data_IF_887573733399
#
_entry.id   IF_887573733399
#
_cell.length_a   1.000
_cell.length_b   1.000
_cell.length_c   1.000
_cell.angle_alpha   90.00
_cell.angle_beta   90.00
_cell.angle_gamma   90.00
#
_symmetry.space_group_name_H-M   'P 1'
#
loop_
_entity.id
_entity.type
_entity.pdbx_description
1 polymer ?
#
# COMPACT_ATOMS: atom_id res chain seq x y z
N UNK A 1 26.38 -102.09 -1.41
CA UNK A 1 26.73 -101.07 -0.64
C UNK A 1 26.92 -99.86 -1.54
N UNK A 2 27.51 -100.06 -3.02
CA UNK A 2 27.72 -98.68 -4.33
C UNK A 2 26.47 -98.19 -4.51
N UNK A 3 25.53 -98.59 -4.10
CA UNK A 3 24.28 -97.99 -4.88
C UNK A 3 23.98 -96.84 -3.55
N UNK A 4 23.43 -97.05 -2.31
CA UNK A 4 23.30 -96.00 -1.28
C UNK A 4 24.12 -94.91 -1.14
N UNK A 5 25.56 -95.22 -1.72
CA UNK A 5 26.52 -93.78 -2.08
C UNK A 5 26.29 -92.64 -3.21
N UNK A 6 25.61 -93.02 -4.11
CA UNK A 6 24.91 -92.57 -5.40
C UNK A 6 24.00 -91.46 -5.14
N UNK A 7 23.01 -92.39 -4.21
CA UNK A 7 21.71 -91.33 -3.54
C UNK A 7 21.83 -90.35 -2.96
N UNK A 8 23.03 -90.42 -1.77
CA UNK A 8 23.27 -89.18 -0.95
C UNK A 8 24.04 -88.09 -2.05
N UNK A 9 25.16 -88.34 -2.76
CA UNK A 9 25.63 -87.65 -3.61
C UNK A 9 24.57 -86.28 -4.15
N UNK A 10 23.29 -87.40 -4.67
CA UNK A 10 22.66 -86.70 -5.27
C UNK A 10 21.28 -85.81 -4.57
N UNK A 11 21.16 -86.42 -3.63
CA UNK A 11 20.56 -85.42 -2.34
C UNK A 11 21.44 -83.96 -1.94
N UNK A 12 22.33 -84.44 -1.11
CA UNK A 12 22.97 -83.19 -1.36
C UNK A 12 23.65 -82.21 -2.87
N UNK A 13 23.66 -82.43 -3.89
CA UNK A 13 23.48 -81.74 -5.40
C UNK A 13 22.19 -80.90 -5.29
N UNK A 14 20.97 -82.07 -5.33
CA UNK A 14 19.72 -80.73 -4.92
C UNK A 14 19.62 -79.95 -3.99
N UNK A 15 19.80 -80.50 -3.11
CA UNK A 15 19.90 -79.67 -1.68
C UNK A 15 20.78 -78.14 -2.09
N UNK A 16 21.27 -78.29 -2.29
CA UNK A 16 22.74 -77.34 -2.35
C UNK A 16 22.31 -76.51 -3.81
N UNK A 17 21.04 -76.92 -4.81
CA UNK A 17 20.75 -76.38 -5.94
C UNK A 17 19.66 -75.65 -6.06
N UNK A 18 18.89 -76.01 -4.78
CA UNK A 18 17.71 -75.73 -4.64
C UNK A 18 17.93 -74.41 -3.66
N UNK A 19 18.99 -74.65 -2.63
CA UNK A 19 19.98 -73.40 -1.71
C UNK A 19 20.25 -72.26 -2.90
N UNK A 20 20.84 -72.19 -3.88
CA UNK A 20 21.22 -71.25 -4.61
C UNK A 20 20.22 -70.77 -5.30
N UNK A 21 18.80 -71.84 -6.01
CA UNK A 21 17.51 -71.02 -6.32
C UNK A 21 17.12 -69.76 -5.53
N UNK A 22 16.67 -70.65 -3.99
CA UNK A 22 15.95 -70.17 -2.90
C UNK A 22 17.12 -68.68 -2.43
N UNK A 23 18.22 -68.44 -2.58
CA UNK A 23 19.07 -67.63 -2.34
C UNK A 23 19.02 -66.25 -3.85
N UNK A 24 19.18 -66.85 -4.72
CA UNK A 24 18.88 -65.98 -5.91
C UNK A 24 17.66 -65.39 -5.79
N UNK A 25 16.48 -65.89 -5.12
CA UNK A 25 15.05 -65.67 -5.83
C UNK A 25 15.05 -64.25 -4.30
N UNK A 26 15.78 -64.77 -3.28
CA UNK A 26 15.48 -63.60 -2.30
C UNK A 26 16.53 -62.32 -2.39
N UNK A 27 17.38 -62.61 -3.39
CA UNK A 27 17.92 -61.11 -3.50
C UNK A 27 17.48 -60.41 -4.44
N UNK A 28 17.23 -61.01 -5.63
CA UNK A 28 16.31 -60.29 -6.48
C UNK A 28 15.19 -60.05 -6.13
N UNK A 29 14.09 -60.12 -5.11
CA UNK A 29 13.01 -60.01 -4.18
C UNK A 29 13.71 -58.58 -3.42
N UNK A 30 14.46 -58.86 -2.32
CA UNK A 30 15.53 -57.62 -1.71
C UNK A 30 16.06 -56.55 -2.24
N UNK A 31 16.41 -56.87 -4.09
CA UNK A 31 16.86 -55.38 -4.88
C UNK A 31 15.66 -55.14 -5.28
N UNK A 32 14.61 -55.56 -5.46
CA UNK A 32 13.40 -55.14 -6.28
C UNK A 32 12.65 -53.91 -5.28
N UNK A 33 12.47 -54.90 -3.73
CA UNK A 33 12.10 -53.89 -2.46
C UNK A 33 13.02 -52.77 -2.35
N UNK A 34 14.08 -53.13 -2.15
CA UNK A 34 14.75 -51.64 -2.38
C UNK A 34 14.50 -50.94 -3.27
N UNK A 35 14.32 -51.13 -4.51
CA UNK A 35 14.26 -50.05 -5.93
C UNK A 35 12.88 -49.31 -5.75
N UNK A 36 11.96 -50.38 -4.72
CA UNK A 36 10.63 -49.74 -4.42
C UNK A 36 10.70 -48.55 -3.68
N UNK A 37 11.43 -49.29 -2.73
CA UNK A 37 10.87 -48.33 -1.61
C UNK A 37 12.11 -46.82 -2.05
N UNK A 38 13.24 -47.19 -2.61
CA UNK A 38 14.07 -45.33 -2.96
C UNK A 38 12.85 -44.59 -3.99
N UNK A 39 11.97 -45.42 -4.96
CA UNK A 39 10.99 -44.80 -6.08
C UNK A 39 10.11 -44.34 -5.11
N UNK A 40 8.99 -44.66 -4.16
CA UNK A 40 8.80 -44.37 -3.10
C UNK A 40 9.00 -42.91 -2.26
N UNK A 41 10.14 -43.32 -1.76
CA UNK A 41 10.61 -41.97 -1.20
C UNK A 41 10.69 -40.64 -2.31
N UNK A 42 11.69 -41.28 -3.55
CA UNK A 42 11.48 -40.28 -4.39
C UNK A 42 10.22 -39.29 -4.73
N UNK A 43 8.79 -40.27 -5.08
CA UNK A 43 7.60 -39.74 -5.01
C UNK A 43 7.04 -39.36 -3.94
N UNK A 44 7.27 -39.72 -2.87
CA UNK A 44 7.22 -38.49 -1.70
C UNK A 44 7.30 -37.36 -1.42
N UNK A 45 9.55 -37.09 -1.73
CA UNK A 45 9.72 -35.87 -1.51
C UNK A 45 9.20 -34.77 -2.93
N UNK A 46 9.09 -35.52 -3.94
CA UNK A 46 8.76 -34.68 -4.91
C UNK A 46 7.63 -34.12 -4.62
N UNK A 47 6.60 -34.88 -4.44
CA UNK A 47 4.95 -34.48 -3.91
C UNK A 47 4.82 -32.98 -2.88
N UNK A 48 5.72 -33.96 -1.69
CA UNK A 48 5.95 -32.97 -0.99
C UNK A 48 6.50 -31.09 -1.36
N UNK A 49 7.60 -31.43 -2.04
CA UNK A 49 8.12 -30.26 -2.70
C UNK A 49 7.06 -29.44 -3.64
N UNK A 50 6.06 -29.91 -4.26
CA UNK A 50 5.28 -29.29 -5.09
C UNK A 50 3.85 -28.83 -3.96
N UNK A 51 3.63 -29.29 -3.31
CA UNK A 51 2.20 -29.32 -2.08
C UNK A 51 3.32 -28.10 -1.29
N UNK A 52 4.58 -27.33 -1.33
CA UNK A 52 5.41 -26.47 -0.50
C UNK A 52 5.37 -25.20 -1.38
N UNK A 53 5.52 -25.60 -2.45
CA UNK A 53 5.53 -24.50 -3.53
C UNK A 53 4.38 -23.85 -3.51
N UNK A 54 3.28 -24.81 -4.19
CA UNK A 54 1.62 -24.09 -4.00
C UNK A 54 1.00 -23.49 -2.48
N UNK A 55 1.98 -24.18 -1.39
CA UNK A 55 1.22 -23.48 -0.25
C UNK A 55 1.61 -21.70 0.16
N UNK A 56 3.18 -21.61 -0.45
CA UNK A 56 3.74 -20.68 -0.73
C UNK A 56 2.98 -19.90 -1.70
N UNK A 57 2.71 -20.16 -2.78
CA UNK A 57 1.80 -19.32 -3.94
C UNK A 57 0.18 -19.10 -2.88
N UNK A 58 -0.20 -19.85 -2.32
CA UNK A 58 -1.81 -19.02 -1.42
C UNK A 58 -0.96 -18.37 -0.55
N UNK A 59 0.16 -18.51 0.51
CA UNK A 59 0.88 -17.89 0.78
C UNK A 59 0.95 -16.36 0.55
N UNK A 60 1.31 -16.38 -0.39
CA UNK A 60 1.27 -15.45 -1.23
C UNK A 60 0.24 -14.50 -1.79
N UNK A 61 -0.72 -15.08 -1.48
CA UNK A 61 -2.01 -14.56 -2.06
C UNK A 61 -2.54 -13.64 -0.94
N UNK A 62 -2.38 -13.99 -0.14
CA UNK A 62 -2.46 -13.54 1.46
C UNK A 62 -1.72 -11.91 1.80
N UNK A 63 -0.82 -12.15 1.33
CA UNK A 63 0.18 -10.70 0.82
C UNK A 63 0.02 -9.80 0.28
N UNK A 64 -0.58 -10.40 -0.91
CA UNK A 64 -0.97 -9.57 -1.79
C UNK A 64 -2.20 -9.02 -1.39
N UNK A 65 -3.38 -9.56 -0.41
CA UNK A 65 -4.46 -9.15 -0.69
C UNK A 65 -4.31 -8.19 1.02
N UNK A 66 -3.02 -8.31 1.70
CA UNK A 66 -3.29 -7.75 2.61
C UNK A 66 -1.87 -6.21 2.55
N UNK A 67 -0.85 -6.80 2.96
CA UNK A 67 0.63 -6.07 3.28
C UNK A 67 0.71 -4.88 2.26
N UNK A 68 0.88 -5.48 0.97
CA UNK A 68 1.22 -5.35 -0.83
C UNK A 68 -0.20 -4.12 -0.87
N UNK A 69 -1.45 -4.59 -0.04
CA UNK A 69 -2.41 -3.62 -0.30
C UNK A 69 -2.12 -2.29 -0.10
N UNK A 70 -1.58 -2.60 0.90
CA UNK A 70 -1.22 -1.15 2.15
C UNK A 70 0.03 -0.29 1.59
N UNK A 71 0.49 -1.08 0.97
CA UNK A 71 2.01 -0.17 0.30
C UNK A 71 1.55 0.36 -1.27
N UNK A 72 0.31 -0.39 -2.37
CA UNK A 72 0.00 0.13 -3.32
C UNK A 72 -1.10 1.32 -2.78
N UNK A 73 -2.09 1.46 -1.93
CA UNK A 73 -2.78 2.43 -1.50
C UNK A 73 -2.11 3.27 -1.01
N UNK A 74 -0.65 3.59 0.10
CA UNK A 74 0.15 4.57 0.31
C UNK A 74 1.02 5.07 -0.85
N UNK A 75 1.55 3.95 -1.99
CA UNK A 75 2.14 4.70 -3.14
C UNK A 75 1.62 5.42 -3.97
N UNK A 76 -0.34 4.96 -4.18
CA UNK A 76 -0.94 5.66 -5.51
C UNK A 76 -1.62 6.69 -4.80
N UNK A 77 -1.44 6.57 -3.49
CA UNK A 77 -2.05 8.59 -2.84
C UNK A 77 -1.17 9.18 -3.06
N UNK A 78 0.80 9.03 -3.57
CA UNK A 78 1.18 9.81 -3.68
C UNK A 78 1.24 10.25 -4.92
N UNK A 79 0.98 9.16 -6.06
CA UNK A 79 1.74 9.31 -7.83
C UNK A 79 0.24 9.45 -8.29
N UNK A 80 -0.80 9.60 -7.83
CA UNK A 80 -1.85 9.53 -8.61
C UNK A 80 -1.97 11.32 -8.79
N UNK A 81 -2.22 11.39 -9.46
CA UNK A 81 -2.80 13.04 -10.37
C UNK A 81 -4.01 13.53 -9.42
N UNK A 82 -4.52 14.50 -8.68
CA UNK A 82 -5.54 14.36 -8.63
C UNK A 82 -6.36 15.87 -8.94
N UNK A 83 -6.06 16.63 -9.89
CA UNK A 83 -6.05 17.64 -10.44
C UNK A 83 -6.69 17.52 -11.92
N UNK A 84 -5.90 16.73 -12.73
CA UNK A 84 -6.19 16.38 -14.07
C UNK A 84 -7.64 15.22 -14.34
N UNK A 85 -8.36 15.23 -14.94
CA UNK A 85 -9.45 14.54 -15.75
C UNK A 85 -8.83 13.18 -15.15
N UNK A 86 -8.08 12.23 -15.43
CA UNK A 86 -7.19 10.94 -15.50
C UNK A 86 -6.38 10.73 -14.05
N UNK A 87 -6.24 9.95 -13.48
CA UNK A 87 -5.25 9.50 -12.15
C UNK A 87 -3.80 9.14 -12.50
N UNK A 88 -3.99 8.89 -13.91
CA UNK A 88 -2.71 8.00 -14.84
C UNK A 88 -3.59 8.25 -15.79
N UNK A 89 -2.13 8.83 -17.11
CA UNK A 89 -2.82 8.78 -18.34
C UNK A 89 -3.04 10.48 -18.17
N UNK A 90 -2.83 10.65 -19.91
CA UNK A 90 -3.21 12.01 -20.33
C UNK A 90 -4.03 11.86 -21.40
N UNK A 91 -5.49 12.82 -21.24
CA UNK A 91 -6.46 12.50 -22.37
C UNK A 91 -7.71 13.71 -21.82
N UNK A 92 -8.74 14.23 -22.38
CA UNK A 92 -9.74 14.62 -22.07
C UNK A 92 -10.99 14.01 -21.78
N UNK A 93 -11.19 13.10 -22.90
CA UNK A 93 -12.77 12.37 -22.80
C UNK A 93 -12.04 11.00 -22.53
N UNK A 94 -11.31 9.98 -23.17
CA UNK A 94 -10.92 8.68 -22.68
C UNK A 94 -8.94 8.79 -22.83
N UNK A 95 -8.21 8.63 -22.01
CA UNK A 95 -6.96 8.85 -21.79
C UNK A 95 -5.84 7.95 -22.75
N UNK A 96 -4.97 7.95 -23.13
CA UNK A 96 -3.56 7.53 -23.88
C UNK A 96 -3.36 6.25 -23.00
N UNK A 97 -3.37 5.37 -24.15
CA UNK A 97 -3.15 3.74 -23.37
C UNK A 97 -1.67 3.92 -22.61
N UNK A 98 -0.56 4.61 -23.99
CA UNK A 98 0.77 4.43 -23.77
C UNK A 98 1.07 5.26 -22.47
N UNK A 99 0.89 6.65 -22.36
CA UNK A 99 0.91 7.76 -20.86
C UNK A 99 -0.06 7.00 -20.09
N UNK A 100 -0.49 6.05 -20.30
CA UNK A 100 -1.35 5.30 -18.80
C UNK A 100 -0.69 4.65 -18.56
N UNK A 101 -0.12 3.40 -19.23
CA UNK A 101 1.02 2.79 -19.03
C UNK A 101 2.86 3.17 -18.46
N UNK A 102 3.19 4.30 -18.89
CA UNK A 102 3.90 4.79 -18.86
C UNK A 102 3.57 5.93 -17.02
N UNK A 103 3.00 6.13 -16.90
CA UNK A 103 2.37 6.54 -15.25
C UNK A 103 2.22 5.49 -14.52
N UNK A 104 1.51 4.09 -14.55
CA UNK A 104 1.57 2.90 -13.87
C UNK A 104 2.79 1.91 -13.74
N UNK A 105 3.86 2.22 -14.85
CA UNK A 105 5.51 1.76 -14.63
C UNK A 105 5.75 2.48 -13.16
N UNK A 106 5.58 3.80 -13.05
CA UNK A 106 6.64 4.53 -12.34
C UNK A 106 5.90 3.84 -10.76
N UNK A 107 4.25 3.73 -10.64
CA UNK A 107 3.61 2.82 -9.72
C UNK A 107 4.56 1.18 -9.35
N UNK A 108 4.15 0.51 -10.59
CA UNK A 108 4.62 -1.26 -10.44
C UNK A 108 6.76 -0.58 -10.08
N UNK A 109 7.16 0.30 -10.31
CA UNK A 109 8.55 -0.02 -10.15
C UNK A 109 8.60 0.40 -8.26
N UNK A 110 7.59 1.47 -7.36
CA UNK A 110 8.05 1.81 -6.50
C UNK A 110 6.96 0.80 -5.88
N UNK A 111 6.09 0.18 -6.07
CA UNK A 111 5.15 -1.09 -5.20
C UNK A 111 6.33 -2.12 -5.99
N UNK A 112 7.22 -2.42 -6.22
CA UNK A 112 7.98 -3.73 -6.74
C UNK A 112 9.57 -3.59 -5.41
N UNK A 113 9.70 -2.60 -5.25
CA UNK A 113 10.50 -1.93 -4.41
C UNK A 113 10.06 -2.48 -3.01
N UNK A 114 8.64 -2.13 -2.29
CA UNK A 114 8.01 -2.50 -1.57
C UNK A 114 7.84 -3.44 -0.87
N UNK A 115 7.36 -4.30 -2.41
CA UNK A 115 6.93 -5.58 -2.33
C UNK A 115 8.03 -6.67 -1.98
N UNK A 116 9.45 -6.23 -2.78
CA UNK A 116 10.64 -6.68 -2.02
C UNK A 116 11.39 -6.94 -1.08
N UNK A 117 11.12 -5.92 -0.11
CA UNK A 117 11.41 -5.59 1.24
C UNK A 117 10.31 -6.43 2.04
N UNK A 118 9.40 -7.01 1.47
CA UNK A 118 8.16 -7.78 2.20
C UNK A 118 8.50 -9.58 2.14
N UNK A 119 8.84 -9.80 0.63
CA UNK A 119 8.94 -10.90 0.65
C UNK A 119 10.50 -11.70 0.12
N UNK A 120 11.63 -10.78 0.03
CA UNK A 120 12.75 -11.16 -0.43
C UNK A 120 13.10 -11.87 0.67
N UNK A 121 14.13 -12.92 0.83
CA UNK A 121 15.08 -13.66 2.11
C UNK A 121 13.84 -14.11 3.07
N UNK A 122 12.66 -14.69 2.89
CA UNK A 122 11.22 -14.91 3.25
C UNK A 122 11.28 -16.58 3.00
N UNK A 123 11.69 -17.38 4.22
CA UNK A 123 11.37 -18.67 3.90
C UNK A 123 10.22 -19.51 4.52
N UNK A 124 9.20 -19.61 3.93
CA UNK A 124 7.55 -19.80 4.33
C UNK A 124 7.96 -21.03 4.90
N UNK A 125 8.96 -22.43 4.67
CA UNK A 125 8.83 -23.55 5.11
C UNK A 125 8.41 -23.60 6.28
N UNK A 126 7.92 -24.84 7.04
CA UNK A 126 7.29 -24.75 8.39
C UNK A 126 8.73 -25.06 9.22
N UNK A 127 8.29 -24.99 10.07
CA UNK A 127 9.83 -24.88 11.30
C UNK A 127 10.26 -26.23 11.38
N UNK A 128 11.63 -26.85 11.71
CA UNK A 128 12.11 -27.76 11.74
C UNK A 128 12.20 -28.46 10.42
N UNK A 129 11.47 -28.01 9.02
CA UNK A 129 11.38 -29.20 7.90
C UNK A 129 13.38 -28.18 7.49
N UNK A 130 13.85 -29.64 5.84
CA UNK A 130 14.82 -29.08 5.63
C UNK A 130 14.36 -28.58 4.20
N UNK A 131 13.54 -28.25 4.65
CA UNK A 131 12.51 -27.45 2.87
C UNK A 131 13.11 -25.74 2.66
N UNK A 132 13.50 -25.49 1.59
CA UNK A 132 13.54 -24.11 1.37
C UNK A 132 12.46 -23.89 0.89
N UNK A 133 12.03 -22.95 0.68
CA UNK A 133 10.74 -21.99 -0.20
C UNK A 133 11.15 -20.79 0.10
N UNK A 134 10.83 -20.16 -1.40
CA UNK A 134 11.07 -19.07 -1.64
C UNK A 134 10.13 -18.34 -2.59
N UNK A 135 9.65 -17.09 -2.41
CA UNK A 135 8.43 -16.42 -3.04
C UNK A 135 8.74 -15.78 -3.57
N UNK A 136 8.59 -15.10 -4.75
CA UNK A 136 9.08 -13.50 -5.65
C UNK A 136 7.66 -13.17 -6.04
N UNK A 137 7.22 -12.12 -5.93
CA UNK A 137 6.55 -11.51 -6.97
C UNK A 137 6.90 -9.92 -8.01
N UNK A 138 6.29 -10.04 -9.16
CA UNK A 138 7.24 -8.87 -10.22
C UNK A 138 5.79 -8.66 -10.60
N UNK A 139 5.62 -7.22 -9.94
CA UNK A 139 5.25 -6.14 -10.54
C UNK A 139 6.37 -5.50 -11.61
N UNK A 140 7.25 -5.74 -12.13
CA UNK A 140 8.11 -5.43 -13.17
C UNK A 140 9.06 -6.46 -13.44
N UNK A 141 9.63 -6.44 -14.78
CA UNK A 141 10.66 -7.45 -14.94
C UNK A 141 11.70 -8.21 -13.91
N UNK A 142 12.19 -7.70 -13.09
CA UNK A 142 12.86 -8.31 -12.26
C UNK A 142 12.41 -8.02 -10.84
N UNK A 143 12.59 -9.01 -9.90
CA UNK A 143 12.11 -9.16 -8.13
C UNK A 143 12.78 -9.94 -7.71
N UNK A 144 13.54 -9.10 -6.69
CA UNK A 144 14.01 -10.17 -5.48
C UNK A 144 15.77 -10.14 -6.06
N UNK A 145 16.29 -9.16 -7.20
CA UNK A 145 17.46 -9.18 -8.26
C UNK A 145 17.14 -10.59 -9.09
N UNK A 146 16.16 -10.85 -9.31
CA UNK A 146 16.16 -12.31 -10.30
C UNK A 146 15.28 -12.39 -11.55
N UNK A 147 15.68 -12.17 -12.52
CA UNK A 147 14.48 -11.65 -13.43
C UNK A 147 13.52 -12.83 -13.74
N UNK A 148 12.26 -11.96 -14.66
CA UNK A 148 11.04 -13.27 -14.75
C UNK A 148 11.54 -14.53 -15.55
N UNK A 149 10.95 -15.09 -15.48
CA UNK A 149 11.15 -17.00 -15.91
C UNK A 149 11.44 -16.40 -17.41
N UNK A 150 11.51 -16.97 -18.46
CA UNK A 150 11.90 -16.24 -20.19
C UNK A 150 10.38 -16.99 -20.56
N UNK A 151 9.60 -18.16 -20.08
CA UNK A 151 8.40 -18.59 -21.10
C UNK A 151 7.29 -17.38 -20.70
N UNK A 152 7.54 -16.37 -19.37
CA UNK A 152 6.24 -15.47 -19.00
C UNK A 152 6.77 -14.15 -19.01
N UNK A 153 5.50 -13.27 -19.53
CA UNK A 153 5.12 -12.21 -20.20
C UNK A 153 5.09 -11.29 -19.32
N UNK A 154 5.09 -9.78 -18.74
CA UNK A 154 4.48 -9.13 -18.09
C UNK A 154 3.87 -7.79 -18.72
N UNK A 155 2.59 -8.11 -19.08
CA UNK A 155 1.66 -7.03 -20.07
C UNK A 155 2.22 -5.75 -19.06
N UNK A 156 1.60 -4.52 -20.06
CA UNK A 156 1.82 -3.09 -19.12
C UNK A 156 0.08 -2.91 -18.56
N UNK A 157 0.46 -1.63 -17.44
CA UNK A 157 -0.42 -1.10 -16.77
C UNK A 157 -1.51 -0.73 -17.75
N UNK A 158 -3.01 -0.51 -17.47
CA UNK A 158 -3.68 -0.01 -18.20
C UNK A 158 -5.10 0.69 -17.56
N UNK A 159 -6.20 1.14 -17.55
CA UNK A 159 -6.72 1.82 -17.42
C UNK A 159 -7.92 0.70 -17.64
N UNK A 160 -8.78 0.23 -16.61
CA UNK A 160 -9.42 -1.08 -17.04
C UNK A 160 -11.34 -0.40 -17.34
N UNK A 161 -11.31 0.55 -16.87
CA UNK A 161 -12.76 1.07 -16.43
C UNK A 161 -13.17 2.76 -15.33
N UNK A 162 -14.13 3.60 -15.89
CA UNK A 162 -14.02 4.81 -15.24
C UNK A 162 -13.67 5.78 -16.59
N UNK A 163 -14.70 7.29 -15.79
CA UNK A 163 -14.83 8.65 -16.28
C UNK A 163 -13.91 9.54 -16.46
N UNK A 164 -13.89 10.70 -17.29
CA UNK A 164 -12.94 11.32 -17.11
C UNK A 164 -13.25 12.21 -15.81
N UNK A 165 -12.49 12.51 -14.95
CA UNK A 165 -13.09 13.24 -13.69
C UNK A 165 -13.29 15.22 -14.44
N UNK A 166 -14.96 14.99 -15.22
CA UNK A 166 -15.42 16.50 -15.01
C UNK A 166 -15.95 17.09 -13.70
N UNK A 167 -15.33 18.71 -13.68
CA UNK A 167 -15.32 19.07 -11.82
C UNK A 167 -16.86 18.56 -11.86
N UNK A 168 -18.44 18.61 -11.89
CA UNK A 168 -19.12 18.34 -11.80
C UNK A 168 -19.78 17.05 -11.05
N UNK A 169 -20.17 17.17 -9.70
CA UNK A 169 -20.82 16.42 -8.97
C UNK A 169 -20.82 14.94 -8.83
N UNK A 170 -20.59 14.12 -9.75
CA UNK A 170 -20.25 12.62 -9.62
C UNK A 170 -18.70 11.76 -9.07
N UNK A 171 -19.05 11.25 -8.01
CA UNK A 171 -18.01 10.69 -7.75
C UNK A 171 -17.23 9.71 -8.54
N UNK A 172 -16.67 10.11 -9.38
CA UNK A 172 -15.99 9.41 -10.50
C UNK A 172 -14.78 8.60 -9.82
N UNK A 173 -15.05 7.55 -9.91
CA UNK A 173 -14.18 5.84 -9.91
C UNK A 173 -13.21 5.78 -10.63
N UNK A 174 -12.08 5.85 -11.05
CA UNK A 174 -11.18 5.29 -12.17
C UNK A 174 -10.87 3.84 -11.53
N UNK A 175 -11.04 2.77 -12.58
CA UNK A 175 -9.89 2.13 -12.14
C UNK A 175 -8.71 1.32 -12.62
N UNK A 176 -7.86 1.05 -12.13
CA UNK A 176 -6.30 0.51 -12.95
C UNK A 176 -6.34 -1.28 -12.62
N UNK A 177 -5.37 -1.25 -13.28
CA UNK A 177 -4.82 -2.94 -13.30
C UNK A 177 -3.39 -2.66 -13.48
N UNK A 178 -2.49 -3.51 -12.23
CA UNK A 178 -1.07 -3.43 -12.21
C UNK A 178 -0.86 -4.75 -12.44
N UNK A 179 -0.70 -5.46 -13.47
CA UNK A 179 -0.29 -7.41 -14.20
C UNK A 179 0.29 -7.49 -12.90
N UNK A 180 1.01 -8.41 -12.48
CA UNK A 180 1.43 -9.28 -10.96
C UNK A 180 2.05 -10.84 -11.67
N UNK A 181 3.47 -11.34 -11.92
CA UNK A 181 3.83 -12.52 -11.73
C UNK A 181 4.16 -13.23 -10.74
N UNK A 182 3.73 -13.62 -9.61
CA UNK A 182 4.32 -14.39 -8.49
C UNK A 182 4.81 -16.45 -9.03
N UNK A 183 6.17 -16.03 -8.60
CA UNK A 183 6.70 -17.03 -8.75
C UNK A 183 7.18 -17.52 -7.22
N UNK A 184 6.70 -19.05 -7.10
CA UNK A 184 6.60 -20.23 -5.46
C UNK A 184 7.96 -20.74 -6.27
N UNK A 185 8.78 -21.02 -5.40
CA UNK A 185 9.99 -22.01 -5.51
C UNK A 185 9.91 -22.79 -4.24
N UNK A 186 9.78 -24.02 -4.18
CA UNK A 186 10.26 -24.89 -3.24
C UNK A 186 11.52 -25.97 -3.81
N UNK A 187 12.15 -26.48 -2.36
CA UNK A 187 13.48 -27.52 -2.85
C UNK A 187 13.33 -28.42 -1.22
N UNK A 188 13.69 -29.12 -1.73
CA UNK A 188 13.62 -30.40 -0.40
C UNK A 188 15.15 -31.42 -1.16
N UNK A 189 16.21 -30.95 -0.04
CA UNK A 189 17.31 -32.37 -1.11
C UNK A 189 17.62 -31.30 -2.43
N UNK A 190 17.36 -32.44 -3.22
CA UNK A 190 17.93 -32.62 -4.59
C UNK A 190 16.67 -31.90 -5.69
N UNK A 191 15.60 -32.33 -5.05
CA UNK A 191 13.95 -32.10 -5.72
C UNK A 191 13.60 -30.36 -5.61
N UNK A 192 13.48 -29.58 -6.91
CA UNK A 192 13.30 -28.79 -6.73
C UNK A 192 11.75 -28.31 -7.77
N UNK A 193 10.77 -27.80 -7.22
CA UNK A 193 9.45 -27.38 -7.93
C UNK A 193 9.24 -25.80 -7.61
N UNK A 194 8.67 -25.45 -9.03
CA UNK A 194 8.14 -23.91 -9.04
C UNK A 194 7.04 -23.90 -9.43
N UNK A 195 6.18 -22.95 -9.25
CA UNK A 195 4.68 -22.71 -9.20
C UNK A 195 4.52 -21.08 -9.66
N UNK A 196 4.58 -20.84 -10.67
CA UNK A 196 3.73 -19.70 -11.26
C UNK A 196 2.63 -19.26 -11.74
N UNK A 197 2.65 -18.22 -11.25
CA UNK A 197 0.47 -17.61 -11.01
C UNK A 197 0.57 -16.45 -11.54
N UNK A 198 0.17 -15.98 -12.66
CA UNK A 198 -0.09 -14.48 -13.38
C UNK A 198 -1.30 -14.28 -13.33
N UNK A 199 -1.48 -12.70 -12.54
CA UNK A 199 -3.10 -12.12 -11.90
C UNK A 199 -2.59 -10.58 -12.65
N UNK A 200 -3.76 -9.87 -12.02
CA UNK A 200 -4.06 -8.36 -12.23
C UNK A 200 -4.21 -7.64 -10.78
N UNK A 201 -3.76 -6.94 -10.56
CA UNK A 201 -4.03 -6.38 -9.32
C UNK A 201 -4.72 -5.14 -9.55
N UNK A 202 -5.96 -5.18 -9.43
CA UNK A 202 -6.86 -3.81 -9.89
C UNK A 202 -7.37 -3.28 -8.79
N UNK A 203 -7.35 -1.68 -8.98
CA UNK A 203 -7.56 -0.86 -7.58
C UNK A 203 -8.21 0.25 -8.05
N UNK A 204 -9.24 0.53 -7.08
CA UNK A 204 -10.18 2.12 -7.52
C UNK A 204 -9.69 3.07 -7.16
N UNK A 205 -9.32 4.26 -7.65
CA UNK A 205 -9.48 5.89 -7.79
C UNK A 205 -10.48 6.51 -7.86
N UNK A 206 -11.19 6.77 -6.80
CA UNK A 206 -12.21 8.09 -6.48
C UNK A 206 -11.45 9.23 -6.58
N UNK A 207 -12.08 10.56 -6.45
CA UNK A 207 -11.28 11.69 -6.47
C UNK A 207 -11.15 11.96 -5.17
N UNK A 208 -10.02 12.32 -4.81
CA UNK A 208 -9.22 12.89 -3.64
C UNK A 208 -10.31 13.72 -2.70
N UNK A 209 -11.22 13.14 -1.87
CA UNK A 209 -12.13 13.89 -1.47
C UNK A 209 -11.32 15.22 -0.54
N UNK A 210 -12.05 16.08 -0.61
CA UNK A 210 -11.28 17.41 0.49
C UNK A 210 -12.04 16.58 1.86
N UNK A 211 -13.09 16.17 1.87
CA UNK A 211 -13.86 15.69 2.81
C UNK A 211 -13.29 14.41 4.01
N UNK A 212 -12.07 14.24 4.11
CA UNK A 212 -11.68 13.63 4.53
C UNK A 212 -10.70 13.80 5.78
N UNK A 213 -10.56 15.28 5.22
CA UNK A 213 -9.92 16.58 6.18
C UNK A 213 -11.37 17.17 6.85
N UNK A 214 -10.80 17.25 8.47
CA UNK A 214 -11.76 17.97 9.02
C UNK A 214 -11.68 19.86 8.96
N UNK A 215 -10.32 19.74 8.65
CA UNK A 215 -10.08 21.16 7.77
C UNK A 215 -8.71 21.02 6.77
N UNK A 216 -9.50 21.64 5.44
CA UNK A 216 -8.34 21.90 4.67
C UNK A 216 -8.12 23.71 4.42
N UNK A 217 -6.98 23.75 4.00
CA UNK A 217 -6.92 25.71 3.76
C UNK A 217 -5.29 25.42 2.53
N UNK A 218 -5.84 25.96 1.46
CA UNK A 218 -4.83 26.67 0.86
C UNK A 218 -4.24 27.95 0.98
N UNK A 219 -4.69 28.63 1.30
CA UNK A 219 -4.58 30.22 2.08
C UNK A 219 -5.14 30.03 3.14
N UNK A 220 -4.63 30.23 4.27
CA UNK A 220 -5.25 30.87 5.92
C UNK A 220 -5.16 31.76 6.14
N UNK A 221 -6.28 32.47 5.55
CA UNK A 221 -6.47 33.75 5.75
C UNK A 221 -7.79 34.14 5.95
N UNK A 222 -8.65 35.90 6.45
CA UNK A 222 -9.19 36.53 6.46
C UNK A 222 -9.80 36.93 4.80
N UNK A 223 -10.70 37.39 4.50
CA UNK A 223 -10.73 38.38 2.96
C UNK A 223 -9.99 39.49 2.61
N UNK A 224 -9.94 39.98 3.91
CA UNK A 224 -8.87 41.06 4.14
C UNK A 224 -7.47 40.90 3.85
N UNK A 225 -6.81 39.75 3.87
CA UNK A 225 -5.81 39.30 3.76
C UNK A 225 -4.88 38.47 4.54
N UNK A 226 -5.28 39.08 6.16
CA UNK A 226 -5.24 38.70 7.46
C UNK A 226 -5.12 37.58 8.00
N UNK A 227 -3.71 37.15 8.23
CA UNK A 227 -4.01 35.34 8.77
C UNK A 227 -4.83 35.05 10.11
N UNK A 228 -5.60 33.67 9.87
CA UNK A 228 -6.12 33.61 11.05
C UNK A 228 -5.18 32.67 11.79
N UNK A 229 -5.72 32.68 13.26
CA UNK A 229 -5.42 32.10 14.03
C UNK A 229 -5.64 31.36 15.03
N UNK A 230 -5.11 30.15 15.07
CA UNK A 230 -5.69 28.81 15.60
C UNK A 230 -5.31 29.40 17.31
N UNK A 231 -6.42 28.84 18.14
CA UNK A 231 -6.22 29.79 19.72
C UNK A 231 -7.11 28.20 20.46
N UNK A 232 -6.87 28.71 21.82
CA UNK A 232 -7.43 27.64 22.48
C UNK A 232 -8.56 27.16 22.84
N UNK A 233 -9.42 27.91 21.82
CA UNK A 233 -11.16 27.29 21.57
C UNK A 233 -10.63 26.70 20.34
N UNK A 234 -9.80 26.38 19.54
CA UNK A 234 -9.70 25.44 18.66
C UNK A 234 -9.26 24.32 18.79
N UNK A 235 -10.67 23.16 18.63
CA UNK A 235 -10.49 21.95 18.60
C UNK A 235 -10.87 21.22 16.91
N UNK A 236 -9.88 20.34 16.60
CA UNK A 236 -10.40 19.38 15.48
C UNK A 236 -10.25 17.73 15.61
N UNK A 237 -11.23 17.53 15.72
CA UNK A 237 -10.93 15.78 16.18
C UNK A 237 -11.44 15.10 14.48
N UNK A 238 -9.47 15.40 13.93
CA UNK A 238 -10.04 14.60 12.41
C UNK A 238 -8.86 15.56 11.40
N UNK A 239 -8.24 14.96 10.68
CA UNK A 239 -6.98 15.25 9.81
C UNK A 239 -7.25 16.86 9.39
N UNK A 240 -6.32 17.48 9.77
CA UNK A 240 -5.88 18.86 9.36
C UNK A 240 -4.80 19.01 7.84
N UNK A 241 -4.85 20.10 7.25
CA UNK A 241 -4.12 19.84 6.15
C UNK A 241 -3.85 21.62 5.60
N UNK A 242 -2.83 22.05 5.50
CA UNK A 242 -2.87 23.20 5.19
C UNK A 242 -1.54 23.44 4.06
N UNK A 243 -1.90 24.09 2.53
CA UNK A 243 -0.88 24.22 2.12
C UNK A 243 0.38 25.18 2.37
N UNK A 244 -0.07 26.60 2.79
CA UNK A 244 0.46 26.99 3.83
C UNK A 244 1.73 26.93 5.02
N UNK A 245 1.38 28.06 5.75
CA UNK A 245 2.08 27.95 7.18
C UNK A 245 0.91 27.70 8.18
N UNK A 246 0.76 27.14 9.27
CA UNK A 246 0.02 27.55 10.14
C UNK A 246 0.61 28.34 11.11
N UNK A 247 -0.57 29.07 11.95
CA UNK A 247 -0.82 30.35 12.82
C UNK A 247 -1.20 29.82 14.41
N UNK A 248 -0.11 29.71 14.79
CA UNK A 248 -0.75 29.57 16.70
C UNK A 248 -0.54 30.34 17.48
N UNK A 249 -2.16 30.39 18.03
CA UNK A 249 -2.00 31.57 19.47
C UNK A 249 -2.35 30.65 20.58
N UNK A 250 -1.53 30.26 21.82
CA UNK A 250 -2.02 29.39 23.01
C UNK A 250 -2.18 28.15 22.84
N UNK A 251 -2.95 27.36 22.95
CA UNK A 251 -3.34 26.22 23.24
C UNK A 251 -4.12 25.56 22.61
N UNK A 252 -4.11 25.64 21.04
CA UNK A 252 -5.43 24.77 19.99
C UNK A 252 -4.86 23.43 20.08
N UNK A 253 -5.92 22.32 19.93
CA UNK A 253 -5.80 20.92 19.98
C UNK A 253 -6.10 20.43 18.63
N UNK A 254 -5.52 19.53 18.02
CA UNK A 254 -5.91 19.01 16.97
C UNK A 254 -5.66 17.13 18.05
N UNK A 255 -6.86 16.68 17.50
CA UNK A 255 -6.68 15.01 17.76
C UNK A 255 -6.09 14.27 16.38
N UNK A 256 -6.13 14.39 15.23
CA UNK A 256 -5.76 13.99 13.75
C UNK A 256 -4.65 14.50 13.33
N UNK A 257 -4.58 14.02 12.66
CA UNK A 257 -2.63 14.22 11.58
C UNK A 257 -2.99 15.47 11.00
N UNK A 258 -1.80 16.32 11.44
CA UNK A 258 -1.89 17.37 11.24
C UNK A 258 -0.35 17.49 9.91
N UNK A 259 -0.87 18.04 8.92
CA UNK A 259 -0.11 18.28 7.79
C UNK A 259 0.14 19.71 7.07
N UNK A 260 1.07 20.37 7.01
CA UNK A 260 1.92 21.68 6.27
C UNK A 260 2.86 21.39 4.76
N UNK A 261 2.49 21.86 3.62
CA UNK A 261 2.99 21.55 2.84
C UNK A 261 3.98 22.89 3.09
N UNK A 262 3.79 24.32 3.53
CA UNK A 262 4.80 24.99 4.35
C UNK A 262 5.14 26.34 3.27
N UNK A 263 4.39 25.95 2.33
CA UNK A 263 3.77 27.27 1.10
C UNK A 263 4.09 28.57 1.23
N UNK A 264 4.65 29.49 1.01
CA UNK A 264 4.61 30.96 1.88
C UNK A 264 2.84 31.48 0.70
N UNK A 265 3.64 31.24 -0.68
CA UNK A 265 2.37 31.53 -1.74
C UNK A 265 2.05 30.54 -2.58
N UNK A 266 0.62 29.86 -1.64
CA UNK A 266 0.61 28.87 -2.26
C UNK A 266 -0.32 28.80 -3.78
N UNK A 267 -0.16 28.58 -4.74
CA UNK A 267 -0.94 28.53 -5.87
C UNK A 267 -2.08 27.63 -6.41
N UNK A 268 -2.44 27.84 -7.53
CA UNK A 268 -3.59 26.68 -7.75
C UNK A 268 -3.40 25.49 -7.61
N UNK A 269 -1.93 25.04 -8.25
CA UNK A 269 -1.60 23.71 -9.22
C UNK A 269 -0.27 23.31 -8.20
N UNK A 270 0.03 24.34 -7.25
CA UNK A 270 1.49 24.38 -6.00
C UNK A 270 2.01 25.55 -5.87
N UNK A 271 3.23 25.13 -4.76
CA UNK A 271 3.69 26.09 -4.45
C UNK A 271 4.39 27.42 -5.29
N UNK A 272 3.87 28.81 -5.59
CA UNK A 272 4.42 29.55 -6.53
C UNK A 272 5.35 30.44 -5.52
N UNK A 273 5.45 30.01 -4.36
CA UNK A 273 6.10 30.66 -3.21
C UNK A 273 7.44 30.42 -2.86
N UNK A 274 8.37 30.61 -1.90
CA UNK A 274 9.06 29.77 -1.20
C UNK A 274 8.40 28.31 -0.12
N UNK A 275 8.77 27.12 -0.53
CA UNK A 275 8.39 26.22 0.67
C UNK A 275 9.58 26.45 2.23
N UNK A 276 8.84 26.69 3.11
CA UNK A 276 9.73 27.22 4.46
C UNK A 276 9.00 26.10 5.36
N UNK A 277 9.48 25.20 5.96
CA UNK A 277 8.69 24.43 6.87
C UNK A 277 8.79 24.91 7.90
N UNK A 278 7.60 24.90 8.67
CA UNK A 278 7.29 25.86 10.31
C UNK A 278 6.24 26.07 10.72
N UNK A 279 6.19 27.16 11.15
CA UNK A 279 4.91 27.45 11.42
C UNK A 279 5.38 29.25 12.61
N UNK A 280 4.05 30.05 12.62
CA UNK A 280 4.18 31.20 13.14
C UNK A 280 3.69 31.32 14.55
N UNK A 281 4.37 31.69 15.49
CA UNK A 281 3.44 31.64 16.94
C UNK A 281 3.35 33.06 17.19
N UNK A 282 2.06 33.34 17.84
CA UNK A 282 1.96 34.65 18.33
C UNK A 282 2.82 35.83 18.41
N UNK A 283 3.14 37.10 18.61
CA UNK A 283 4.15 37.29 19.15
C UNK A 283 6.05 37.30 18.55
N UNK A 284 6.00 36.30 18.41
CA UNK A 284 6.97 35.55 18.16
C UNK A 284 7.62 35.26 16.31
N UNK A 285 6.64 35.53 15.98
CA UNK A 285 6.53 35.49 14.13
C UNK A 285 7.21 33.75 13.68
N UNK A 286 7.69 33.79 12.63
CA UNK A 286 7.76 32.37 11.66
C UNK A 286 8.77 32.03 12.56
N UNK A 287 8.52 30.25 13.27
CA UNK A 287 10.06 29.77 13.93
C UNK A 287 9.77 28.56 12.81
N UNK A 288 10.86 27.96 12.07
CA UNK A 288 11.45 27.02 10.88
C UNK A 288 11.14 25.89 12.25
N UNK A 289 10.93 24.80 11.14
CA UNK A 289 10.63 23.35 12.13
C UNK A 289 11.97 22.74 12.88
N UNK A 290 13.07 23.22 12.31
CA UNK A 290 14.04 23.15 12.95
C UNK A 290 14.53 24.01 14.14
N UNK A 291 14.19 24.57 14.33
CA UNK A 291 14.43 25.51 15.57
C UNK A 291 13.07 25.46 16.30
N UNK A 292 12.22 24.56 16.17
CA UNK A 292 10.88 24.51 16.90
C UNK A 292 11.65 24.39 18.11
N UNK A 293 11.03 24.66 19.61
CA UNK A 293 11.57 23.89 21.06
C UNK A 293 10.22 23.45 21.78
N UNK A 294 10.64 22.33 22.71
CA UNK A 294 11.28 21.29 22.64
C UNK A 294 11.50 20.84 21.05
N UNK A 295 10.97 20.79 20.96
CA UNK A 295 10.81 19.79 19.43
C UNK A 295 9.52 20.09 18.30
N UNK A 296 9.39 20.08 16.93
CA UNK A 296 8.89 20.27 16.29
C UNK A 296 7.41 19.76 16.53
N UNK A 297 7.02 18.58 16.72
CA UNK A 297 5.76 18.01 17.03
C UNK A 297 5.33 18.62 18.77
N UNK A 298 6.25 19.25 19.12
CA UNK A 298 4.93 19.66 20.30
C UNK A 298 6.20 20.59 20.74
N UNK A 299 5.69 21.70 19.95
CA UNK A 299 6.55 23.28 20.41
C UNK A 299 5.97 24.15 21.10
N UNK A 300 7.20 24.72 22.22
CA UNK A 300 6.08 25.58 22.93
C UNK A 300 7.25 26.81 22.99
N UNK A 301 6.44 27.56 22.54
CA UNK A 301 6.60 29.22 22.81
C UNK A 301 6.52 30.33 23.82
N UNK A 302 6.70 30.63 24.54
CA UNK A 302 6.88 31.73 25.12
C UNK A 302 7.08 33.03 25.27
N UNK A 303 6.34 34.13 25.08
CA UNK A 303 6.52 35.77 24.88
C UNK A 303 5.90 36.04 26.37
N UNK A 304 5.99 37.75 25.91
CA UNK A 304 4.99 38.73 26.96
C UNK A 304 3.41 38.67 26.68
N UNK A 305 2.79 37.94 25.45
CA UNK A 305 1.24 37.41 25.36
C UNK A 305 1.07 36.00 25.60
N UNK A 306 1.89 35.31 26.39
CA UNK A 306 2.02 34.02 27.75
C UNK A 306 2.32 32.76 26.31
N UNK A 307 1.76 31.43 26.68
CA UNK A 307 2.53 30.47 26.26
C UNK A 307 1.91 29.73 24.86
N UNK A 308 2.31 29.71 23.52
CA UNK A 308 2.12 29.15 22.34
C UNK A 308 2.47 27.55 22.35
N UNK A 309 1.63 26.73 22.54
CA UNK A 309 1.92 25.33 22.39
C UNK A 309 0.82 24.89 21.99
N UNK A 310 0.68 24.28 20.57
CA UNK A 310 -0.18 23.41 20.02
C UNK A 310 -0.48 21.88 20.37
N UNK A 311 -1.03 21.36 20.38
CA UNK A 311 -0.84 19.75 20.70
C UNK A 311 -1.60 19.15 19.53
N UNK A 312 -0.74 18.27 19.01
CA UNK A 312 -0.63 17.13 18.02
C UNK A 312 -1.02 15.67 18.65
N UNK A 313 -2.13 15.39 18.95
CA UNK A 313 -2.38 13.97 19.30
C UNK A 313 -1.68 13.08 18.64
N UNK A 314 -2.15 13.43 17.06
CA UNK A 314 -1.73 12.22 15.75
C UNK A 314 -0.45 12.31 15.25
N UNK A 315 -0.08 13.37 15.99
CA UNK A 315 1.32 13.57 15.23
C UNK A 315 1.14 15.00 14.15
N UNK A 316 2.07 15.57 14.10
CA UNK A 316 2.82 16.43 13.08
C UNK A 316 3.71 16.37 11.92
N UNK A 317 3.32 16.68 10.39
CA UNK A 317 3.86 16.79 9.11
C UNK A 317 4.22 18.09 8.83
N UNK A 318 5.45 18.73 9.07
CA UNK A 318 5.39 20.07 8.29
C UNK A 318 6.04 20.13 6.65
N UNK A 319 6.57 19.16 6.11
CA UNK A 319 7.02 18.44 5.23
C UNK A 319 6.35 18.03 4.27
N UNK A 320 4.56 17.53 4.73
CA UNK A 320 3.80 17.60 3.57
C UNK A 320 3.45 17.78 2.07
N UNK A 321 3.68 16.69 1.35
CA UNK A 321 3.44 17.07 0.01
C UNK A 321 2.06 18.76 -0.39
N UNK A 322 2.19 19.26 -1.25
CA UNK A 322 1.16 20.41 -1.66
C UNK A 322 0.02 19.77 -2.40
N UNK A 323 -1.50 20.06 -1.25
CA UNK A 323 -2.28 19.26 -2.07
C UNK A 323 -2.72 20.54 -3.04
N UNK A 324 -2.78 20.45 -5.04
CA UNK A 324 -3.27 20.95 -5.50
C UNK A 324 -5.01 20.96 -5.52
N UNK A 325 -5.66 22.45 -5.40
CA UNK A 325 -6.91 22.45 -5.40
C UNK A 325 -7.61 22.35 -6.99
N UNK A 326 -8.59 22.68 -7.06
CA UNK A 326 -9.13 22.04 -8.31
C UNK A 326 -9.59 23.34 -9.58
N UNK A 327 -9.57 22.98 -10.51
CA UNK A 327 -8.99 24.24 -11.62
C UNK A 327 -10.28 25.00 -12.04
N UNK A 328 -11.58 25.01 -11.52
CA UNK A 328 -12.70 25.46 -11.24
C UNK A 328 -13.28 26.21 -10.66
N UNK A 329 -13.29 27.64 -9.88
CA UNK A 329 -14.18 28.20 -8.97
C UNK A 329 -15.98 27.55 -9.09
N UNK A 330 -16.24 27.45 -10.70
CA UNK A 330 -17.36 27.18 -10.94
C UNK A 330 -17.51 25.86 -10.82
N UNK A 331 -17.18 25.19 -9.65
CA UNK A 331 -17.41 23.35 -9.70
C UNK A 331 -17.43 23.37 -8.14
N UNK A 332 -16.72 23.85 -7.97
CA UNK A 332 -17.12 24.02 -6.27
C UNK A 332 -18.38 24.58 -5.87
N UNK A 333 -18.61 25.87 -6.10
CA UNK A 333 -19.84 26.40 -5.82
C UNK A 333 -21.33 25.55 -6.67
N UNK A 334 -21.08 24.95 -7.90
CA UNK A 334 -21.93 24.66 -8.66
C UNK A 334 -22.37 22.88 -8.18
N UNK A 335 -21.21 22.26 -7.19
CA UNK A 335 -21.26 20.78 -7.02
C UNK A 335 -21.88 21.21 -5.19
N UNK A 336 -21.58 21.95 -4.12
CA UNK A 336 -21.67 22.77 -3.19
C UNK A 336 -23.60 22.91 -3.39
N UNK A 337 -24.11 23.43 -4.67
CA UNK A 337 -25.08 23.54 -4.44
C UNK A 337 -26.10 22.57 -5.31
N UNK A 338 -25.76 21.48 -6.14
CA UNK A 338 -26.19 20.26 -6.49
C UNK A 338 -25.87 19.52 -5.79
N UNK A 339 -24.95 19.29 -5.26
CA UNK A 339 -25.21 17.69 -4.45
C UNK A 339 -24.19 17.55 -3.06
N UNK A 340 -24.13 18.92 -2.24
CA UNK A 340 -23.04 19.05 -0.92
C UNK A 340 -23.98 20.12 0.14
N UNK A 341 -23.27 20.79 0.80
CA UNK A 341 -23.67 22.05 1.86
C UNK A 341 -23.59 23.36 1.22
N UNK A 342 -24.20 24.13 0.34
CA UNK A 342 -23.94 25.32 0.50
C UNK A 342 -24.26 26.25 0.82
N UNK A 343 -23.55 27.34 1.76
CA UNK A 343 -23.39 27.93 2.76
C UNK A 343 -23.78 29.81 1.72
N UNK A 344 -25.10 29.84 0.77
CA UNK A 344 -24.91 31.32 -0.31
C UNK A 344 -24.99 32.30 0.83
N UNK A 345 -25.06 32.34 2.18
CA UNK A 345 -25.42 33.90 3.22
C UNK A 345 -24.76 33.85 4.26
N UNK A 346 -25.09 35.06 5.09
CA UNK A 346 -24.32 34.72 6.86
C UNK A 346 -24.47 33.68 7.44
N UNK A 347 -23.88 32.67 7.50
CA UNK A 347 -23.63 31.88 8.21
C UNK A 347 -23.53 32.15 10.03
N UNK A 348 -25.30 32.09 10.17
CA UNK A 348 -25.81 32.44 11.68
C UNK A 348 -25.03 31.25 12.11
N UNK A 349 -24.14 30.67 12.98
CA UNK A 349 -23.77 29.68 13.32
C UNK A 349 -24.01 28.15 13.24
N UNK A 350 -23.31 27.59 12.60
CA UNK A 350 -23.15 26.24 12.20
C UNK A 350 -23.07 25.19 14.53
N UNK A 351 -24.15 24.95 14.63
CA UNK A 351 -24.55 24.23 15.52
C UNK A 351 -24.88 22.58 14.88
N UNK A 352 -23.76 21.83 15.16
CA UNK A 352 -23.96 20.08 14.73
C UNK A 352 -25.02 20.35 15.78
N UNK A 353 -26.43 20.22 15.63
CA UNK A 353 -27.63 19.98 16.51
C UNK A 353 -27.62 18.24 16.49
N UNK A 354 -27.42 17.83 17.75
CA UNK A 354 -28.71 17.16 18.37
C UNK A 354 -29.35 17.53 19.42
N UNK A 355 -30.29 17.68 19.15
CA UNK A 355 -31.68 18.00 20.93
C UNK A 355 -32.32 19.16 20.61
N UNK A 356 -33.59 19.77 20.02
CA UNK A 356 -34.60 20.25 21.01
C UNK A 356 -34.70 21.72 21.52
N UNK A 357 -34.89 22.70 21.28
CA UNK A 357 -35.94 23.53 22.02
C UNK A 357 -35.93 25.04 21.83
N UNK A 358 -36.96 25.90 21.13
CA UNK A 358 -37.47 27.63 21.06
C UNK A 358 -36.90 27.82 21.67
N UNK A 359 -36.95 29.63 20.70
CA UNK A 359 -37.46 30.88 20.99
C UNK A 359 -36.21 32.08 21.70
N UNK A 360 -35.46 33.17 20.81
CA UNK A 360 -35.32 34.42 21.46
C UNK A 360 -34.26 34.57 20.28
N UNK A 361 -34.85 36.14 19.27
CA UNK A 361 -34.30 36.35 18.17
C UNK A 361 -33.66 38.01 19.52
N UNK A 362 -32.96 38.03 17.93
CA UNK A 362 -32.21 40.06 17.98
C UNK A 362 -30.98 40.16 17.87
N UNK A 363 -30.58 40.97 16.97
CA UNK A 363 -29.09 40.99 16.66
C UNK A 363 -27.98 42.39 17.03
N UNK A 364 -27.23 42.23 16.37
CA UNK A 364 -26.70 43.67 15.91
C UNK A 364 -25.52 43.28 14.97
N UNK A 365 -25.82 44.19 13.83
CA UNK A 365 -24.95 43.49 12.46
C UNK A 365 -24.00 45.30 12.37
N UNK A 366 -22.71 45.29 11.24
CA UNK A 366 -22.72 45.42 9.84
C UNK A 366 -21.64 45.69 9.50
N UNK A 367 -21.56 45.80 8.70
CA UNK A 367 -20.55 46.59 7.10
C UNK A 367 -18.95 46.43 7.33
#
# INVERSE_FOLDING_TARGET
MQVRRRQAGVALVLALATMVVIAGIATLMFTRTVAEIRHSGDDQAIVETLMLARGAANAGGSILAGPVRDRLEEIVRVTADTARPWSYGSGTDTPDPVSVAQDLKQVANRLQTAVDALVCGLNPAPDGTRAQVSLRVHFTPTACGQPLPGAVRLPDGRLVEGNPRTGGGEGVSQTYALPFVMVAEARIGPYRRNVVLQGEYRFVLGRSSFARYALFTNVHALPNGTGVWFTSRTLFDGPVHTNQQFRFYRTPWFGGEVTSAGCTWPGYAGCSGKVRYGAYFYGAGFIRRGAMRPDASRPSVTNWYGTHAPEFAAGVDWGASFIPLPQNNFSQRSAAQEDGLYFGGELAGFIPCCGRGRRGAVPVHSR
#
